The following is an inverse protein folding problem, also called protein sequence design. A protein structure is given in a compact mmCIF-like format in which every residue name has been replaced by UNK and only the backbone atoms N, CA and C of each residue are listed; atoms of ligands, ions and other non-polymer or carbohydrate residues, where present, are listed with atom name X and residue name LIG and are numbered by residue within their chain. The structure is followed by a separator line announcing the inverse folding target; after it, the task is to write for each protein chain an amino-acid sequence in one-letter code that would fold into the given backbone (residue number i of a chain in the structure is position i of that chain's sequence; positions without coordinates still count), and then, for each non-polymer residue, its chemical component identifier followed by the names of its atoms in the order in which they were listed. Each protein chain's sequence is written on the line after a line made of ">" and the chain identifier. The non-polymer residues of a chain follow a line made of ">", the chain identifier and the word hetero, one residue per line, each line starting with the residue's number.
data_IF_772402204101
#
_entry.id   IF_772402204101
#
_cell.length_a   1.000
_cell.length_b   1.000
_cell.length_c   1.000
_cell.angle_alpha   90.00
_cell.angle_beta   90.00
_cell.angle_gamma   90.00
#
_symmetry.space_group_name_H-M   'P 1'
#
loop_
_entity.id
_entity.type
_entity.pdbx_description
1 polymer ?
#
# COMPACT_ATOMS: atom_id res chain seq x y z
N UNK A 1 3.44 5.06 -25.00
CA UNK A 1 3.15 5.33 -25.37
C UNK A 1 2.89 4.54 -24.26
N UNK A 2 2.64 4.80 -23.69
CA UNK A 2 2.59 4.61 -22.86
C UNK A 2 1.73 3.81 -22.47
N UNK A 3 1.94 4.35 -22.22
CA UNK A 3 1.39 4.26 -21.89
C UNK A 3 0.63 3.67 -20.12
N UNK A 4 0.64 3.98 -20.41
CA UNK A 4 0.16 3.36 -19.52
C UNK A 4 -0.35 3.57 -18.85
N UNK A 5 -0.01 3.30 -18.05
CA UNK A 5 -0.81 3.36 -17.18
C UNK A 5 -1.33 4.00 -16.57
N UNK A 6 -1.42 4.29 -16.48
CA UNK A 6 -2.42 4.63 -15.51
C UNK A 6 -3.37 4.34 -15.12
N UNK A 7 -3.99 3.74 -15.56
CA UNK A 7 -5.15 2.88 -14.75
C UNK A 7 -4.77 3.25 -13.00
N UNK A 8 -3.83 3.09 -12.65
CA UNK A 8 -3.33 3.30 -11.37
C UNK A 8 -3.72 4.18 -10.97
N UNK A 9 -4.28 5.52 -11.59
CA UNK A 9 -4.04 6.85 -11.15
C UNK A 9 -5.72 7.02 -10.55
N UNK A 10 -6.64 5.99 -11.01
CA UNK A 10 -7.72 6.01 -10.17
C UNK A 10 -7.83 5.33 -9.20
N UNK A 11 -6.67 4.58 -8.38
CA UNK A 11 -7.21 4.08 -7.46
C UNK A 11 -6.69 5.21 -6.22
N UNK A 12 -7.74 5.91 -5.66
CA UNK A 12 -8.29 6.29 -4.74
C UNK A 12 -6.84 7.27 -4.28
N UNK A 13 -6.30 7.76 -5.08
CA UNK A 13 -5.25 8.91 -5.44
C UNK A 13 -3.55 8.15 -4.74
N UNK A 14 -3.56 6.92 -4.88
CA UNK A 14 -2.51 6.04 -4.33
C UNK A 14 -1.23 6.35 -4.91
N UNK A 15 0.19 6.95 -5.07
CA UNK A 15 0.89 7.21 -6.19
C UNK A 15 1.70 5.45 -6.23
N UNK A 16 2.77 5.47 -7.41
CA UNK A 16 3.38 4.14 -7.83
C UNK A 16 4.62 3.99 -6.26
N UNK A 17 5.11 5.04 -6.02
CA UNK A 17 5.66 5.10 -4.68
C UNK A 17 5.10 4.57 -3.82
N UNK A 18 4.10 4.97 -3.32
CA UNK A 18 2.99 4.79 -1.96
C UNK A 18 2.75 3.23 -2.03
N UNK A 19 2.31 2.88 -3.28
CA UNK A 19 1.83 1.15 -3.51
C UNK A 19 3.13 0.59 -3.51
N UNK A 20 4.15 0.67 -4.06
CA UNK A 20 5.29 0.01 -3.94
C UNK A 20 6.08 -0.20 -2.28
N UNK A 21 5.73 0.87 -1.90
CA UNK A 21 6.18 0.99 -0.27
C UNK A 21 5.35 -0.09 0.36
N UNK A 22 3.95 0.09 0.36
CA UNK A 22 2.92 -0.77 1.25
C UNK A 22 3.55 -2.40 0.61
N UNK A 23 3.38 -2.95 -0.50
CA UNK A 23 3.77 -4.02 -0.96
C UNK A 23 5.17 -4.45 -0.24
N UNK A 24 6.74 -3.72 -0.80
CA UNK A 24 7.44 -4.12 0.03
C UNK A 24 7.47 -3.86 1.33
N UNK A 25 6.76 -3.58 2.48
CA UNK A 25 6.55 -3.53 3.82
C UNK A 25 5.81 -4.23 4.27
N UNK A 26 5.19 -4.73 3.28
CA UNK A 26 4.12 -5.98 3.65
C UNK A 26 5.09 -7.44 3.54
N UNK A 27 5.71 -7.64 2.35
CA UNK A 27 6.72 -8.68 2.34
C UNK A 27 7.44 -8.50 3.39
N UNK A 28 8.16 -7.47 3.47
CA UNK A 28 9.18 -7.43 5.00
C UNK A 28 8.68 -8.19 6.01
N UNK A 29 7.89 -7.06 6.15
CA UNK A 29 6.41 -7.84 7.15
C UNK A 29 6.63 -9.41 7.30
N UNK A 30 6.06 -10.25 6.22
CA UNK A 30 5.81 -11.37 6.27
C UNK A 30 7.20 -12.66 6.87
N UNK A 31 8.36 -11.49 6.19
CA UNK A 31 9.40 -12.39 6.35
C UNK A 31 9.94 -12.34 8.25
N UNK A 32 9.72 -11.33 8.48
CA UNK A 32 9.60 -11.29 9.95
C UNK A 32 8.82 -11.66 10.96
N UNK A 33 7.43 -12.29 10.47
CA UNK A 33 6.34 -12.76 11.14
C UNK A 33 5.56 -11.42 11.60
N UNK A 34 5.87 -10.76 11.25
CA UNK A 34 4.56 -9.59 11.70
C UNK A 34 3.05 -9.50 11.26
N UNK A 35 2.11 -8.87 11.81
CA UNK A 35 1.27 -9.47 11.50
C UNK A 35 0.76 -7.76 10.50
N UNK A 36 -0.17 -8.21 9.43
CA UNK A 36 -0.32 -7.11 8.86
C UNK A 36 -0.73 -5.76 9.07
N UNK A 37 -1.60 -5.92 10.75
CA UNK A 37 -1.82 -5.03 11.14
C UNK A 37 -0.59 -3.88 11.37
N UNK A 38 0.73 -4.24 11.34
CA UNK A 38 2.00 -3.14 11.80
C UNK A 38 2.08 -2.64 10.63
N UNK A 39 1.89 -3.46 8.89
CA UNK A 39 2.29 -2.97 7.88
C UNK A 39 1.51 -1.66 7.55
N UNK A 40 -0.14 -1.56 8.18
CA UNK A 40 -1.09 -0.65 7.83
C UNK A 40 -0.77 0.92 8.71
N UNK A 41 -0.17 0.01 9.82
CA UNK A 41 0.41 1.47 10.92
C UNK A 41 1.13 2.00 10.66
N UNK A 42 2.37 1.06 9.83
CA UNK A 42 3.47 1.70 9.45
C UNK A 42 3.41 2.60 8.16
N UNK A 43 2.68 2.18 7.02
CA UNK A 43 2.33 2.86 5.59
C UNK A 43 1.73 4.18 6.39
N UNK A 44 0.30 4.32 7.26
CA UNK A 44 -0.25 5.10 7.76
C UNK A 44 0.43 6.56 8.37
N UNK A 45 1.38 6.20 9.09
CA UNK A 45 2.44 6.93 9.51
C UNK A 45 3.16 7.68 8.36
N UNK A 46 3.94 6.80 7.71
CA UNK A 46 4.76 7.36 6.52
C UNK A 46 3.53 7.98 5.41
N UNK A 47 2.60 8.09 4.95
CA UNK A 47 1.80 8.45 4.04
C UNK A 47 0.83 9.67 4.55
N UNK A 48 0.49 9.69 5.66
CA UNK A 48 -0.45 10.00 6.25
C UNK A 48 -1.89 9.53 5.81
N UNK A 49 -2.06 8.62 5.68
CA UNK A 49 -3.66 7.73 5.28
C UNK A 49 -3.63 6.86 6.16
N UNK A 50 -5.20 6.85 6.39
CA UNK A 50 -5.67 5.81 7.92
C UNK A 50 -5.37 4.63 8.00
N UNK A 51 -4.92 3.92 8.57
CA UNK A 51 -4.78 2.26 8.46
C UNK A 51 -5.56 1.76 7.93
N UNK A 52 -7.48 2.07 8.26
CA UNK A 52 -8.46 1.46 7.52
C UNK A 52 -8.61 1.74 5.73
N UNK A 53 -7.89 2.79 5.50
CA UNK A 53 -8.02 3.16 3.85
C UNK A 53 -6.66 2.18 3.22
N UNK A 54 -5.40 1.91 3.86
CA UNK A 54 -4.67 1.57 4.01
C UNK A 54 -4.58 0.21 3.62
N UNK A 55 -5.97 -0.45 4.49
CA UNK A 55 -6.16 -2.09 4.29
C UNK A 55 -7.24 -2.32 3.38
N UNK A 56 -7.83 -1.01 3.51
CA UNK A 56 -9.16 -1.41 2.42
C UNK A 56 -8.64 -1.39 0.51
N UNK A 57 -7.38 -1.21 0.31
CA UNK A 57 -6.61 -0.59 -0.61
C UNK A 57 -5.81 -1.80 -0.49
N UNK A 58 -5.32 -2.29 0.22
CA UNK A 58 -4.42 -3.18 0.26
C UNK A 58 -5.34 -4.74 0.30
N UNK A 59 -6.44 -4.92 0.26
CA UNK A 59 -7.04 -5.86 -0.22
C UNK A 59 -8.15 -6.18 -1.35
N UNK A 60 -7.97 -4.92 -1.44
CA UNK A 60 -8.69 -4.55 -3.30
C UNK A 60 -7.55 -4.93 -3.99
N UNK A 61 -6.36 -5.03 -3.64
CA UNK A 61 -5.81 -5.61 -4.47
C UNK A 61 -5.30 -7.05 -4.81
N UNK A 62 -5.65 -7.60 -3.36
CA UNK A 62 -4.69 -9.24 -3.76
C UNK A 62 -6.18 -9.98 -3.77
#
# INVERSE_FOLDING_TARGET
>A
MEQAMPRSGRHSGWSEQENQMLWETADEAQQQGLPLKAVFEQIAEQTGRRPNSIRNYYYAQV
#
